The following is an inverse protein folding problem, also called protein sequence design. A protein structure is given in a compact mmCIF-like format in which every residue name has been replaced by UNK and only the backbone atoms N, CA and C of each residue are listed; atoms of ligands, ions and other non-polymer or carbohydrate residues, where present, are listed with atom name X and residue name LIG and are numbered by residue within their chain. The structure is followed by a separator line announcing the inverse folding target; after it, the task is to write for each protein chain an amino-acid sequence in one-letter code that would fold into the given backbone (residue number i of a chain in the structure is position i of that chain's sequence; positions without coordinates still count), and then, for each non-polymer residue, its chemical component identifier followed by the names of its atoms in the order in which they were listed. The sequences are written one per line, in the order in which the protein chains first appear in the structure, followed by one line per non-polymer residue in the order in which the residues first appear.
data_IF_153743638953
#
_entry.id   IF_153743638953
#
_cell.length_a   1.000
_cell.length_b   1.000
_cell.length_c   1.000
_cell.angle_alpha   90.00
_cell.angle_beta   90.00
_cell.angle_gamma   90.00
#
_symmetry.space_group_name_H-M   'P 1'
#
loop_
_entity.id
_entity.type
_entity.pdbx_description
1 polymer ?
#
# COMPACT_ATOMS: atom_id res chain seq x y z
N UNK A 1 1.16 2.83 22.40
CA UNK A 1 1.44 3.21 20.84
C UNK A 1 -0.20 2.91 20.03
N UNK A 2 -1.23 3.48 20.34
CA UNK A 2 -2.38 2.99 19.77
C UNK A 2 -2.47 3.03 18.27
N UNK A 3 -3.07 1.94 17.47
CA UNK A 3 -3.00 1.25 16.21
C UNK A 3 -3.95 2.56 15.59
N UNK A 4 -3.68 3.07 14.85
CA UNK A 4 -4.11 3.82 13.93
C UNK A 4 -4.60 2.77 12.44
N UNK A 5 -6.06 2.52 12.71
CA UNK A 5 -6.60 1.25 11.84
C UNK A 5 -5.76 1.69 10.30
N UNK A 6 -5.16 1.95 10.06
CA UNK A 6 -4.72 2.41 8.55
C UNK A 6 -5.36 1.15 7.93
N UNK A 7 -6.24 1.13 6.84
CA UNK A 7 -7.17 0.90 5.48
C UNK A 7 -5.78 -0.08 4.80
N UNK A 8 -5.32 -1.04 4.99
CA UNK A 8 -4.94 -2.12 4.65
C UNK A 8 -5.28 -2.77 3.59
N UNK A 9 -5.53 -3.19 2.73
CA UNK A 9 -5.73 -3.75 1.33
C UNK A 9 -4.97 -4.55 0.99
N UNK A 10 -5.36 -6.06 0.31
CA UNK A 10 -4.85 -7.10 -0.43
C UNK A 10 -4.03 -6.84 -1.21
N UNK A 11 -3.63 -6.72 -1.89
CA UNK A 11 -3.13 -6.59 -3.56
C UNK A 11 -3.83 -7.22 -4.33
N UNK A 12 -4.54 -8.79 -3.69
CA UNK A 12 -5.20 -10.07 -4.75
C UNK A 12 -6.38 -8.87 -4.95
N UNK A 13 -7.02 -8.72 -3.92
CA UNK A 13 -8.23 -7.76 -3.49
C UNK A 13 -8.22 -6.67 -4.82
N UNK A 14 -7.57 -5.89 -4.37
CA UNK A 14 -7.62 -4.46 -5.12
C UNK A 14 -6.16 -4.59 -5.48
N UNK A 15 -5.70 -5.19 -6.97
CA UNK A 15 -4.86 -5.15 -7.63
C UNK A 15 -4.48 -3.45 -8.13
N UNK A 16 -3.19 -3.17 -8.85
CA UNK A 16 -2.81 -1.46 -9.67
C UNK A 16 -3.68 -1.65 -10.77
N UNK A 17 -4.64 -1.01 -11.08
CA UNK A 17 -4.80 -0.91 -12.48
C UNK A 17 -3.89 -0.81 -13.31
N UNK A 18 -2.96 -0.15 -13.32
CA UNK A 18 -2.00 0.15 -13.54
C UNK A 18 -0.34 -0.68 -13.23
N UNK A 19 0.25 -0.89 -13.45
CA UNK A 19 1.58 -1.92 -12.55
C UNK A 19 2.05 -0.67 -12.04
N UNK A 20 2.56 -0.71 -10.74
CA UNK A 20 3.28 -0.25 -10.07
C UNK A 20 2.91 1.63 -10.08
N UNK A 21 1.60 2.11 -10.00
CA UNK A 21 0.65 2.82 -10.02
C UNK A 21 -0.01 2.76 -8.39
N UNK A 22 -0.38 3.93 -8.26
CA UNK A 22 -1.11 3.90 -7.16
C UNK A 22 -2.52 4.30 -8.12
N UNK A 23 -3.54 4.23 -7.50
CA UNK A 23 -5.20 4.70 -8.03
C UNK A 23 -5.16 5.92 -7.92
N UNK A 24 -5.03 6.94 -7.50
CA UNK A 24 -4.59 8.46 -7.51
C UNK A 24 -3.28 9.25 -8.71
N UNK A 25 -2.84 7.77 -9.37
CA UNK A 25 -1.56 8.79 -10.23
C UNK A 25 -0.25 8.05 -9.59
N UNK A 26 0.09 8.59 -8.46
CA UNK A 26 1.36 8.24 -8.34
C UNK A 26 2.18 7.09 -8.26
N UNK A 27 3.45 7.07 -8.18
CA UNK A 27 4.14 5.88 -8.46
C UNK A 27 5.54 6.10 -7.44
N UNK A 28 5.17 6.99 -6.00
CA UNK A 28 6.40 7.14 -4.98
C UNK A 28 5.83 6.29 -3.89
N UNK A 29 6.57 5.22 -3.50
CA UNK A 29 6.15 4.40 -2.19
C UNK A 29 7.09 4.49 -0.96
N UNK A 30 6.21 4.85 -0.16
CA UNK A 30 7.29 3.61 1.22
C UNK A 30 6.74 2.11 1.79
N UNK A 31 8.03 1.45 1.22
CA UNK A 31 7.78 0.17 1.68
C UNK A 31 8.57 -0.48 2.97
N UNK A 32 7.87 -1.40 3.41
CA UNK A 32 8.47 -1.98 5.01
C UNK A 32 8.08 -3.72 4.47
N UNK A 33 8.73 -4.55 5.35
CA UNK A 33 8.57 -5.92 5.16
C UNK A 33 8.15 -5.95 6.81
N UNK A 34 7.07 -7.06 7.05
CA UNK A 34 6.62 -7.14 8.43
C UNK A 34 6.21 -8.49 8.50
N UNK A 35 6.57 -9.33 9.11
CA UNK A 35 5.73 -10.79 9.11
C UNK A 35 5.94 -11.46 8.08
N UNK A 36 7.19 -10.85 7.30
CA UNK A 36 6.85 -12.03 6.10
C UNK A 36 6.33 -11.18 4.74
N UNK A 37 5.05 -10.36 5.31
CA UNK A 37 4.45 -9.54 4.20
C UNK A 37 5.35 -8.04 3.67
N UNK A 38 4.78 -8.06 2.51
CA UNK A 38 5.19 -6.64 1.83
C UNK A 38 4.40 -5.62 2.11
N UNK A 39 4.37 -4.15 2.89
CA UNK A 39 3.86 -3.42 2.94
C UNK A 39 3.94 -2.25 2.10
N UNK A 40 2.98 -1.78 1.08
CA UNK A 40 3.57 -0.60 -0.09
C UNK A 40 2.50 0.08 0.39
N UNK A 41 3.08 1.65 0.62
CA UNK A 41 2.41 2.79 1.26
C UNK A 41 2.67 3.84 0.10
N UNK A 42 1.33 4.26 -0.58
CA UNK A 42 1.68 5.15 -1.62
C UNK A 42 2.04 7.15 -0.49
N UNK A 43 2.49 7.45 -1.01
CA UNK A 43 3.55 8.42 -0.26
C UNK A 43 2.58 9.99 -0.51
N UNK A 44 1.79 9.85 -1.43
CA UNK A 44 0.83 10.68 -2.18
C UNK A 44 -0.72 10.77 -1.24
N UNK A 45 -1.55 9.46 -1.37
CA UNK A 45 -2.72 9.62 -0.74
C UNK A 45 -2.87 8.73 0.34
N UNK A 46 -1.57 7.77 0.90
CA UNK A 46 -1.60 7.41 2.06
C UNK A 46 -1.99 5.68 1.93
N UNK A 47 -2.83 5.39 0.89
CA UNK A 47 -2.90 4.07 0.59
C UNK A 47 -1.91 2.86 1.13
N UNK A 48 -2.24 1.84 1.68
CA UNK A 48 -1.27 0.81 2.24
C UNK A 48 -1.81 -0.28 1.64
N UNK A 49 -1.12 -0.90 1.00
CA UNK A 49 -1.61 -2.66 0.24
C UNK A 49 -0.65 -3.19 0.80
N UNK A 50 -0.88 -4.68 1.26
CA UNK A 50 -0.05 -5.44 0.69
C UNK A 50 0.32 -6.31 -0.17
N UNK A 51 1.55 -6.77 -0.67
CA UNK A 51 1.65 -7.20 -2.21
C UNK A 51 2.32 -8.52 -1.68
#
# INVERSE_FOLDING_TARGET
MENKEENIVLYRDEPDEHAGRCECGNNVFKSTVLDGKFYRKCQECGKTKIV
#
